data_IF_615951200248
#
_entry.id   IF_615951200248
#
_cell.length_a   1.000
_cell.length_b   1.000
_cell.length_c   1.000
_cell.angle_alpha   90.00
_cell.angle_beta   90.00
_cell.angle_gamma   90.00
#
_symmetry.space_group_name_H-M   'P 1'
#
loop_
_entity.id
_entity.type
_entity.pdbx_description
1 polymer ?
#
# COMPACT_ATOMS: atom_id res chain seq x y z
N UNK A 1 6.98 -4.22 21.81
CA UNK A 1 5.64 -3.92 21.49
C UNK A 1 6.00 -2.57 21.77
N UNK A 2 4.46 -1.78 21.24
CA UNK A 2 5.03 -0.56 21.69
C UNK A 2 3.47 0.02 22.84
N UNK A 3 3.96 0.19 23.39
CA UNK A 3 2.41 0.73 24.67
C UNK A 3 2.16 2.01 24.42
N UNK A 4 2.32 2.71 24.05
CA UNK A 4 1.82 4.44 23.54
C UNK A 4 0.86 4.22 22.48
N UNK A 5 -0.08 5.23 21.97
CA UNK A 5 -0.95 5.55 21.06
C UNK A 5 -2.07 4.59 20.52
N UNK A 6 -1.98 4.31 19.45
CA UNK A 6 -3.46 3.64 18.79
C UNK A 6 -2.92 2.13 18.57
N UNK A 7 -1.43 2.24 19.16
CA UNK A 7 -0.47 0.59 18.83
C UNK A 7 -0.62 -0.06 17.36
N UNK A 8 -0.42 0.69 16.28
CA UNK A 8 -0.27 0.70 15.47
C UNK A 8 0.90 0.96 14.71
N UNK A 9 0.88 0.57 13.63
CA UNK A 9 1.82 1.12 12.56
C UNK A 9 2.61 2.64 12.89
N UNK A 10 1.92 3.23 12.65
CA UNK A 10 2.25 4.71 13.02
C UNK A 10 3.16 5.13 14.39
N UNK A 11 2.79 4.06 15.78
CA UNK A 11 3.56 4.10 16.40
C UNK A 11 4.68 3.70 16.98
N UNK A 12 4.61 2.77 16.32
CA UNK A 12 6.02 1.61 15.95
C UNK A 12 7.14 2.39 15.21
N UNK A 13 6.46 3.38 13.63
CA UNK A 13 7.83 4.44 13.74
C UNK A 13 7.92 5.13 14.20
N UNK A 14 6.96 5.89 15.50
CA UNK A 14 6.92 7.12 16.01
C UNK A 14 8.51 6.22 17.05
N UNK A 15 8.55 5.60 17.37
CA UNK A 15 9.33 4.80 19.01
C UNK A 15 10.83 4.53 17.62
N UNK A 16 10.58 4.13 16.36
CA UNK A 16 11.78 3.33 15.73
C UNK A 16 12.86 4.73 15.61
N UNK A 17 12.23 5.73 14.86
CA UNK A 17 12.85 7.22 14.48
C UNK A 17 13.42 7.60 15.90
N UNK A 18 12.57 7.60 16.86
CA UNK A 18 13.69 8.14 18.71
C UNK A 18 14.47 7.25 18.50
N UNK A 19 14.85 5.92 18.77
CA UNK A 19 15.53 5.11 19.17
C UNK A 19 16.59 5.41 18.29
N UNK A 20 16.39 5.26 16.63
CA UNK A 20 17.61 5.90 15.72
C UNK A 20 18.03 6.94 16.11
N UNK A 21 17.38 8.25 16.65
CA UNK A 21 17.92 9.45 16.84
C UNK A 21 18.36 9.36 17.86
N UNK A 22 18.84 8.60 18.89
CA UNK A 22 19.54 8.56 19.89
C UNK A 22 20.46 7.86 19.76
N UNK A 23 20.57 6.37 19.13
CA UNK A 23 21.69 5.83 19.25
C UNK A 23 22.49 5.47 17.71
N UNK A 24 22.32 7.13 16.72
CA UNK A 24 23.01 7.41 15.51
C UNK A 24 24.15 6.59 14.97
N UNK A 25 24.88 6.78 16.12
CA UNK A 25 26.34 5.96 15.52
C UNK A 25 26.46 4.46 15.89
N UNK A 26 25.93 4.08 15.91
CA UNK A 26 25.85 2.30 16.25
C UNK A 26 24.37 2.11 15.90
N UNK A 27 23.74 2.60 15.13
CA UNK A 27 22.46 1.62 14.92
C UNK A 27 22.10 2.46 13.64
N UNK A 28 22.11 1.62 12.50
CA UNK A 28 20.96 1.47 11.18
C UNK A 28 19.13 1.40 10.64
N UNK A 29 19.01 2.89 11.14
CA UNK A 29 17.46 2.44 10.90
C UNK A 29 16.70 1.71 9.67
N UNK A 30 16.33 0.47 9.60
CA UNK A 30 15.91 -0.67 8.06
C UNK A 30 14.35 0.28 8.68
N UNK A 31 13.97 0.99 7.65
CA UNK A 31 12.46 1.60 7.25
C UNK A 31 11.98 0.25 6.35
N UNK A 32 10.82 -0.14 6.69
CA UNK A 32 9.55 -1.13 6.09
C UNK A 32 9.51 -0.49 4.64
N UNK A 33 8.88 0.88 4.19
CA UNK A 33 8.63 1.04 3.40
C UNK A 33 8.85 1.86 2.45
N UNK A 34 8.23 2.61 1.48
CA UNK A 34 8.79 3.77 0.28
C UNK A 34 8.30 5.28 1.15
N UNK A 35 8.42 4.99 2.21
CA UNK A 35 7.83 6.90 3.07
C UNK A 35 9.05 7.05 3.78
N UNK A 36 9.10 8.22 4.43
CA UNK A 36 10.08 8.54 5.45
C UNK A 36 11.08 9.36 4.69
N UNK A 37 12.41 10.39 5.44
CA UNK A 37 13.06 11.19 4.94
C UNK A 37 13.66 11.08 3.42
N UNK A 38 13.94 11.56 3.08
CA UNK A 38 15.13 11.20 1.96
C UNK A 38 16.72 10.55 2.49
N UNK A 39 17.41 9.68 1.97
CA UNK A 39 17.29 8.68 0.88
C UNK A 39 16.03 7.73 0.80
N UNK A 40 15.24 7.34 2.20
CA UNK A 40 14.55 5.74 2.27
C UNK A 40 14.05 5.98 1.39
N UNK A 41 12.85 6.27 0.73
CA UNK A 41 11.73 6.26 -0.48
C UNK A 41 12.76 5.88 -1.67
N UNK A 42 13.58 6.49 -2.16
CA UNK A 42 14.28 6.32 -3.07
C UNK A 42 14.87 5.15 -3.37
N UNK A 43 15.64 4.81 -2.02
CA UNK A 43 16.13 3.31 -1.41
C UNK A 43 15.44 2.08 -1.87
N UNK A 44 14.39 2.49 -1.13
CA UNK A 44 13.55 1.24 -1.13
C UNK A 44 12.41 1.21 -2.22
N UNK A 45 12.62 2.16 -3.43
CA UNK A 45 12.00 1.55 -4.45
C UNK A 45 13.14 1.09 -5.36
N UNK A 46 14.41 1.32 -5.06
CA UNK A 46 15.36 0.98 -5.91
C UNK A 46 15.65 -0.87 -5.86
N UNK A 47 15.00 -1.50 -4.37
CA UNK A 47 15.47 -2.14 -4.26
C UNK A 47 14.28 -3.34 -4.33
N UNK A 48 13.30 -2.40 -4.69
CA UNK A 48 11.67 -3.34 -5.20
C UNK A 48 11.48 -3.16 -6.05
N UNK A 49 11.94 -2.50 -7.32
CA UNK A 49 11.83 -2.32 -8.57
C UNK A 49 11.51 -3.58 -9.47
N UNK A 50 12.74 -4.53 -8.80
CA UNK A 50 12.61 -5.87 -9.58
C UNK A 50 11.70 -6.46 -9.54
N UNK A 51 10.40 -6.08 -8.83
CA UNK A 51 9.36 -6.67 -9.12
C UNK A 51 8.51 -6.29 -10.41
N UNK A 52 8.24 -4.78 -10.54
CA UNK A 52 8.37 -4.44 -11.89
C UNK A 52 8.73 -4.78 -13.43
N UNK A 53 9.93 -5.33 -13.42
CA UNK A 53 11.51 -5.72 -13.78
C UNK A 53 10.99 -7.05 -14.52
N UNK A 54 10.58 -7.77 -13.56
CA UNK A 54 10.07 -9.36 -13.53
C UNK A 54 8.57 -9.21 -14.25
N UNK A 55 8.21 -8.63 -13.93
CA UNK A 55 6.47 -8.55 -14.35
C UNK A 55 6.24 -8.26 -16.11
N UNK A 56 7.00 -7.45 -16.24
CA UNK A 56 7.42 -6.53 -17.54
C UNK A 56 7.95 -8.29 -18.44
N UNK A 57 9.15 -8.28 -17.92
CA UNK A 57 9.50 -9.90 -18.58
C UNK A 57 8.61 -10.55 -18.80
N UNK A 58 8.03 -11.65 -17.78
CA UNK A 58 7.24 -12.36 -17.52
C UNK A 58 6.08 -12.24 -17.83
N UNK A 59 5.14 -10.63 -18.32
CA UNK A 59 3.97 -11.08 -19.02
C UNK A 59 4.21 -10.88 -20.46
N UNK A 60 5.19 -10.67 -21.04
CA UNK A 60 5.32 -10.51 -22.44
C UNK A 60 5.97 -12.12 -22.57
N UNK A 61 7.10 -12.46 -22.09
CA UNK A 61 7.15 -13.91 -22.63
C UNK A 61 5.50 -14.75 -22.70
N UNK A 62 4.52 -14.10 -22.03
CA UNK A 62 3.65 -15.22 -21.70
C UNK A 62 2.35 -15.09 -22.65
N UNK A 63 2.40 -13.71 -22.63
CA UNK A 63 1.14 -12.89 -23.31
C UNK A 63 1.79 -12.03 -24.84
N UNK A 64 3.18 -12.02 -25.01
CA UNK A 64 3.55 -11.24 -26.43
C UNK A 64 3.31 -10.16 -26.09
N UNK A 65 3.10 -9.70 -25.55
CA UNK A 65 2.41 -7.73 -24.70
C UNK A 65 2.60 -7.34 -23.67
N UNK A 66 2.82 -5.67 -23.30
CA UNK A 66 2.57 -5.58 -22.13
C UNK A 66 1.60 -5.39 -21.54
N UNK A 67 0.72 -5.68 -20.15
CA UNK A 67 -0.46 -5.47 -19.68
C UNK A 67 -1.31 -4.46 -19.83
N UNK A 68 -2.38 -4.31 -19.64
CA UNK A 68 -3.73 -3.07 -19.82
C UNK A 68 -3.42 -2.31 -18.63
N UNK A 69 -3.26 -3.04 -17.59
CA UNK A 69 -3.14 -2.62 -16.38
C UNK A 69 -1.98 -3.81 -15.19
N UNK A 70 -1.24 -2.29 -14.14
CA UNK A 70 -0.81 -3.38 -13.09
C UNK A 70 -1.28 -2.53 -11.70
N UNK A 71 -1.99 -3.14 -11.15
CA UNK A 71 -2.96 -3.15 -10.05
C UNK A 71 -1.88 -3.51 -8.35
N UNK A 72 -1.67 -2.73 -7.56
CA UNK A 72 -1.24 -3.08 -6.19
C UNK A 72 -1.86 -2.32 -4.43
N UNK A 73 -1.82 -3.20 -3.72
CA UNK A 73 -2.33 -2.03 -2.29
C UNK A 73 -1.71 -1.16 -2.13
N UNK A 74 -1.84 0.04 -1.28
CA UNK A 74 -1.21 0.93 -0.92
C UNK A 74 -1.38 1.73 0.65
N UNK A 75 -0.29 0.77 1.27
CA UNK A 75 -0.22 1.20 2.79
C UNK A 75 0.43 2.33 2.43
N UNK A 76 2.17 2.03 3.52
CA UNK A 76 3.50 2.66 2.80
C UNK A 76 3.98 3.07 1.84
N UNK A 77 3.86 2.17 0.83
CA UNK A 77 3.63 1.76 -1.04
C UNK A 77 4.99 1.36 -1.40
N UNK A 78 5.53 0.91 -0.54
CA UNK A 78 6.87 -0.21 -1.15
C UNK A 78 6.71 -1.09 -2.36
N UNK A 79 5.47 -2.19 -1.97
CA UNK A 79 4.62 -3.13 -2.83
C UNK A 79 4.95 -2.72 -4.30
N UNK A 80 3.67 -1.39 -4.40
CA UNK A 80 2.91 -0.74 -5.19
C UNK A 80 4.14 -0.33 -6.02
N UNK A 81 5.31 1.04 -5.36
CA UNK A 81 6.46 1.34 -6.38
C UNK A 81 6.98 0.56 -6.75
N UNK A 82 7.71 -0.40 -6.44
CA UNK A 82 8.42 -1.85 -6.69
C UNK A 82 7.33 -2.13 -7.82
N UNK A 83 5.98 -2.71 -7.88
CA UNK A 83 5.53 -3.10 -9.09
C UNK A 83 5.55 -2.32 -10.21
N UNK A 84 4.89 -1.22 -9.75
CA UNK A 84 4.12 0.24 -11.02
C UNK A 84 5.57 1.06 -11.51
N UNK A 85 6.69 1.39 -10.55
CA UNK A 85 8.16 2.01 -11.20
C UNK A 85 8.24 1.74 -12.86
N UNK A 86 8.55 0.23 -13.16
CA UNK A 86 8.81 -0.04 -14.76
C UNK A 86 7.92 0.29 -15.78
N UNK A 87 6.69 0.86 -15.38
CA UNK A 87 5.92 1.45 -16.35
C UNK A 87 5.28 2.55 -16.15
N UNK A 88 5.53 3.14 -15.28
CA UNK A 88 5.77 4.67 -14.87
C UNK A 88 6.06 5.71 -16.55
N UNK A 89 6.59 4.98 -17.45
CA UNK A 89 6.68 5.45 -18.77
C UNK A 89 6.47 5.31 -19.71
N UNK A 90 5.44 4.22 -19.31
CA UNK A 90 4.49 3.35 -20.57
C UNK A 90 3.51 3.37 -20.54
N UNK A 91 2.88 4.34 -21.25
CA UNK A 91 0.86 5.33 -20.95
C UNK A 91 0.43 4.43 -21.59
N UNK A 92 0.65 3.24 -21.82
CA UNK A 92 -0.37 1.96 -22.74
C UNK A 92 -0.71 1.78 -21.57
N UNK A 93 -0.09 1.87 -20.49
CA UNK A 93 0.18 0.42 -19.28
C UNK A 93 -0.69 1.80 -18.09
N UNK A 94 -2.13 1.35 -17.50
CA UNK A 94 -2.40 1.84 -16.54
C UNK A 94 -1.86 1.32 -15.06
N UNK A 95 -1.76 2.49 -14.15
CA UNK A 95 -1.43 2.18 -12.84
C UNK A 95 -1.90 2.10 -11.83
N UNK A 96 -2.51 1.09 -11.20
CA UNK A 96 -3.62 1.72 -10.11
C UNK A 96 -3.09 1.33 -8.56
N UNK A 97 -3.30 2.19 -7.79
CA UNK A 97 -2.98 1.88 -6.43
C UNK A 97 -4.89 2.12 -5.73
N UNK A 98 -3.93 0.76 -4.86
CA UNK A 98 -5.29 0.57 -4.23
C UNK A 98 -5.54 0.66 -2.42
N UNK A 99 -5.85 1.73 -1.94
CA UNK A 99 -5.98 2.19 -0.75
C UNK A 99 -7.20 1.45 0.49
N UNK A 100 -6.83 1.37 1.65
CA UNK A 100 -7.71 0.77 2.37
C UNK A 100 -9.11 1.98 2.96
N UNK A 101 -10.28 1.50 2.59
CA UNK A 101 -10.96 2.54 3.17
C UNK A 101 -11.87 1.63 4.33
N UNK A 102 -11.34 0.90 4.89
CA UNK A 102 -11.44 0.59 6.07
C UNK A 102 -13.43 0.37 6.09
N UNK A 103 -14.23 0.80 7.56
CA UNK A 103 -15.37 0.43 7.51
C UNK A 103 -16.17 1.53 6.07
N UNK A 104 -15.85 2.21 5.35
CA UNK A 104 -16.02 2.98 4.26
C UNK A 104 -15.39 4.25 4.57
N UNK A 105 -15.18 5.41 3.29
CA UNK A 105 -14.91 6.64 3.43
C UNK A 105 -15.22 7.74 3.81
N UNK A 106 -16.65 7.51 3.86
CA UNK A 106 -17.24 8.13 5.03
C UNK A 106 -17.19 8.12 5.81
N UNK A 107 -16.94 7.08 6.23
CA UNK A 107 -16.85 6.66 7.71
C UNK A 107 -15.75 7.60 8.49
N UNK A 108 -14.85 7.84 7.90
CA UNK A 108 -13.63 8.72 8.81
C UNK A 108 -12.91 7.59 9.32
N UNK A 109 -13.32 6.41 9.32
CA UNK A 109 -12.19 5.02 9.43
C UNK A 109 -11.96 4.09 8.66
N UNK A 110 -10.59 4.61 7.95
CA UNK A 110 -9.89 4.45 6.91
C UNK A 110 -8.45 4.54 6.69
N UNK A 111 -7.89 3.84 6.23
CA UNK A 111 -6.38 3.90 5.61
C UNK A 111 -5.97 4.69 4.10
N UNK A 112 -6.91 5.33 3.84
CA UNK A 112 -7.07 6.10 2.20
C UNK A 112 -6.47 7.19 1.87
N UNK A 113 -5.06 7.34 2.42
CA UNK A 113 -4.11 9.25 2.33
C UNK A 113 -4.50 10.19 1.25
N UNK A 114 -4.00 8.95 0.01
CA UNK A 114 -4.03 9.69 -1.10
C UNK A 114 -5.82 10.30 -1.89
N UNK A 115 -6.59 9.35 -1.08
CA UNK A 115 -8.41 9.50 -1.76
C UNK A 115 -8.75 10.96 -0.87
N UNK A 116 -8.51 10.45 0.68
CA UNK A 116 -9.40 11.50 1.49
C UNK A 116 -8.08 12.25 2.40
N UNK A 117 -7.12 11.69 2.64
CA UNK A 117 -5.90 12.95 2.98
C UNK A 117 -5.90 13.93 2.00
N UNK A 118 -4.98 14.95 2.74
CA UNK A 118 -4.36 16.48 2.16
C UNK A 118 -2.93 16.44 2.58
N UNK A 119 -1.87 16.96 1.28
CA UNK A 119 -0.02 17.28 1.44
C UNK A 119 -0.19 17.78 2.94
N UNK A 120 0.67 17.40 3.88
CA UNK A 120 1.36 17.39 4.69
C UNK A 120 3.02 17.24 5.39
N UNK A 121 3.48 16.85 6.50
CA UNK A 121 4.51 16.50 6.55
C UNK A 121 4.63 15.26 7.74
N UNK A 122 4.75 14.01 7.30
CA UNK A 122 4.69 12.99 8.11
C UNK A 122 5.84 11.74 8.31
N UNK A 123 6.43 11.56 9.29
CA UNK A 123 7.54 10.87 9.40
C UNK A 123 9.09 11.37 8.48
N UNK A 124 9.05 12.63 7.81
CA UNK A 124 10.16 13.16 7.54
C UNK A 124 10.27 12.79 6.02
N UNK A 125 8.60 13.39 5.65
CA UNK A 125 8.49 13.41 4.45
C UNK A 125 7.64 14.01 4.03
N UNK A 126 7.24 14.86 3.06
CA UNK A 126 6.32 16.19 2.54
C UNK A 126 5.24 14.79 1.54
N UNK A 127 4.04 14.44 1.91
CA UNK A 127 3.20 13.66 1.47
C UNK A 127 1.89 13.88 1.73
N UNK A 128 1.00 13.01 0.95
CA UNK A 128 -0.47 12.82 1.41
C UNK A 128 -0.59 11.78 2.83
N UNK A 129 -1.41 12.70 3.63
CA UNK A 129 -1.24 12.36 4.92
C UNK A 129 -2.93 12.49 5.77
N UNK A 130 -3.74 11.88 6.07
CA UNK A 130 -4.62 11.98 6.79
C UNK A 130 -4.62 12.91 8.44
N UNK A 131 -4.80 14.11 7.98
CA UNK A 131 -5.26 14.81 9.53
C UNK A 131 -6.19 16.02 9.46
N UNK A 132 -6.63 16.28 10.44
CA UNK A 132 -7.45 17.48 10.88
C UNK A 132 -7.55 18.35 10.44
N UNK A 133 -8.51 19.28 11.16
CA UNK A 133 -8.21 20.58 9.96
C UNK A 133 -6.96 21.75 10.85
N UNK A 134 -6.73 21.45 11.81
CA UNK A 134 -5.64 21.91 12.62
C UNK A 134 -3.87 21.49 12.17
N UNK A 135 -4.68 20.17 11.46
CA UNK A 135 -3.15 19.35 10.84
C UNK A 135 -2.49 18.57 12.11
N UNK A 136 -3.37 17.89 12.65
CA UNK A 136 -2.89 17.07 13.93
C UNK A 136 -3.06 15.59 12.79
N UNK A 137 -2.30 14.74 13.14
CA UNK A 137 -2.42 13.58 12.62
C UNK A 137 -3.49 12.53 12.74
N UNK A 138 -4.12 12.34 11.71
CA UNK A 138 -5.50 11.28 12.06
C UNK A 138 -5.01 10.14 12.53
N UNK A 139 -5.85 9.33 13.31
CA UNK A 139 -5.70 7.57 13.51
C UNK A 139 -6.02 7.29 11.96
N UNK A 140 -5.52 6.70 11.47
CA UNK A 140 -6.10 5.08 10.62
C UNK A 140 -6.60 4.20 10.92
N UNK A 141 -7.15 3.23 9.51
CA UNK A 141 -8.20 2.45 10.39
C UNK A 141 -8.23 1.32 9.08
N UNK A 142 -7.93 -0.10 9.41
CA UNK A 142 -8.36 -0.88 8.00
C UNK A 142 -7.69 -2.48 8.81
N UNK A 143 -8.87 -3.32 8.58
CA UNK A 143 -8.95 -4.79 9.29
C UNK A 143 -7.23 -5.27 8.65
N UNK A 144 -6.56 -4.92 7.53
CA UNK A 144 -5.40 -5.28 7.09
C UNK A 144 -4.00 -4.63 8.10
N UNK A 145 -3.93 -4.55 8.71
CA UNK A 145 -2.26 -3.83 9.57
C UNK A 145 -1.41 -3.20 8.79
N UNK A 146 -0.94 -3.76 7.58
CA UNK A 146 0.03 -3.13 6.59
C UNK A 146 -0.46 -1.99 6.21
N UNK A 147 -2.35 -1.81 5.99
CA UNK A 147 -2.39 -0.81 5.16
C UNK A 147 -3.47 0.38 6.39
N UNK A 148 -2.85 0.16 7.32
CA UNK A 148 -3.49 0.71 8.70
C UNK A 148 -2.03 1.59 9.04
N UNK A 149 -2.00 3.07 8.32
CA UNK A 149 -1.34 3.96 7.84
C UNK A 149 -1.61 5.06 7.35
N UNK A 150 -1.60 6.32 8.19
CA UNK A 150 -2.27 7.73 8.20
C UNK A 150 -1.41 8.43 6.95
N UNK A 151 -0.24 8.01 6.17
CA UNK A 151 0.38 8.53 5.07
C UNK A 151 0.98 7.48 4.17
N UNK A 152 1.40 8.04 3.00
CA UNK A 152 1.88 7.53 1.79
C UNK A 152 3.07 7.75 1.57
N UNK A 153 3.95 6.51 0.44
CA UNK A 153 4.86 7.28 0.18
C UNK A 153 5.10 8.50 -0.71
N UNK A 154 5.92 9.50 -0.84
CA UNK A 154 6.24 11.00 -1.68
C UNK A 154 5.80 10.87 -3.40
N UNK A 155 6.66 9.43 -3.88
CA UNK A 155 6.74 9.44 -5.00
C UNK A 155 4.86 8.79 -5.36
N UNK A 156 4.41 8.15 -4.83
CA UNK A 156 2.85 7.74 -5.15
C UNK A 156 2.11 8.92 -4.85
N UNK A 157 2.22 9.53 -4.34
CA UNK A 157 1.41 11.22 -4.09
C UNK A 157 1.84 11.66 -5.37
N UNK A 158 3.41 12.17 -5.74
CA UNK A 158 3.75 13.06 -6.79
C UNK A 158 2.86 12.12 -8.32
N UNK A 159 2.93 11.00 -8.08
CA UNK A 159 2.37 10.25 -9.20
C UNK A 159 0.79 10.30 -9.45
N UNK A 160 -0.02 10.18 -8.42
CA UNK A 160 -1.03 10.44 -8.48
C UNK A 160 -1.20 12.04 -8.76
N UNK A 161 -0.68 13.22 -8.29
CA UNK A 161 -0.68 14.66 -8.92
C UNK A 161 -0.77 14.77 -10.34
N UNK A 162 0.14 13.77 -10.62
CA UNK A 162 0.66 14.09 -12.51
C UNK A 162 -0.69 13.47 -13.06
N UNK A 163 -1.13 12.87 -12.35
CA UNK A 163 -2.43 11.90 -13.38
C UNK A 163 -1.97 10.64 -13.84
N UNK A 164 -0.91 10.17 -13.07
CA UNK A 164 -0.28 8.60 -13.70
C UNK A 164 -0.95 7.51 -12.89
N UNK A 165 -0.99 7.70 -11.87
CA UNK A 165 -1.56 6.43 -10.91
C UNK A 165 -3.30 6.76 -10.29
N UNK A 166 -4.30 5.76 -10.99
CA UNK A 166 -5.17 5.91 -10.55
C UNK A 166 -5.38 5.39 -9.35
N UNK A 167 -5.79 5.92 -8.12
CA UNK A 167 -6.26 5.54 -6.75
C UNK A 167 -7.43 4.95 -6.75
N UNK A 168 -7.86 3.76 -6.08
CA UNK A 168 -8.62 3.10 -5.43
C UNK A 168 -9.09 2.91 -4.54
N UNK A 169 -9.97 2.19 -3.92
CA UNK A 169 -9.90 1.83 -2.52
C UNK A 169 -10.92 1.17 -2.14
N UNK A 170 -10.49 -0.27 -1.30
CA UNK A 170 -11.27 -1.44 -0.88
C UNK A 170 -11.90 -1.27 0.47
N UNK A 171 -13.10 -1.72 0.87
CA UNK A 171 -13.68 -1.32 2.05
C UNK A 171 -12.85 -3.02 2.51
N UNK A 172 -13.04 -3.33 4.18
CA UNK A 172 -12.51 -3.69 5.00
C UNK A 172 -13.31 -6.00 4.52
N UNK A 173 -14.74 -5.38 4.00
CA UNK A 173 -15.72 -6.29 4.07
C UNK A 173 -14.89 -6.89 2.27
N UNK A 174 -14.81 -5.63 1.33
CA UNK A 174 -14.89 -6.13 0.40
C UNK A 174 -13.20 -7.02 -0.09
N UNK A 175 -12.29 -6.52 0.37
CA UNK A 175 -10.92 -7.32 0.80
C UNK A 175 -10.97 -8.40 1.42
N UNK A 176 -12.12 -8.90 2.46
CA UNK A 176 -12.55 -10.31 3.10
C UNK A 176 -13.28 -11.27 1.85
N UNK A 177 -14.25 -10.64 1.10
CA UNK A 177 -14.59 -11.17 0.21
C UNK A 177 -13.94 -11.70 -0.85
N UNK A 178 -12.87 -10.86 -1.35
CA UNK A 178 -11.61 -11.07 -1.93
C UNK A 178 -11.13 -12.11 -1.94
N UNK A 179 -10.73 -12.16 -0.75
CA UNK A 179 -9.59 -12.66 -0.10
C UNK A 179 -10.22 -14.37 0.00
N UNK A 180 -11.38 -14.54 0.28
CA UNK A 180 -12.19 -15.93 0.41
C UNK A 180 -12.38 -16.38 -1.20
N UNK A 181 -12.81 -15.16 -1.93
CA UNK A 181 -12.98 -15.69 -3.61
C UNK A 181 -11.36 -15.97 -4.39
N UNK A 182 -10.72 -15.56 -3.87
CA UNK A 182 -8.81 -16.21 -4.29
C UNK A 182 -8.83 -17.31 -3.42
N UNK A 183 -8.84 -17.86 -2.80
CA UNK A 183 -8.97 -18.67 -1.64
C UNK A 183 -9.66 -19.91 -2.08
N UNK A 184 -10.50 -19.91 -2.52
CA UNK A 184 -11.86 -20.75 -2.96
C UNK A 184 -11.50 -20.89 -4.51
N UNK A 185 -11.14 -20.11 -5.48
CA UNK A 185 -11.55 -20.39 -6.81
C UNK A 185 -10.01 -20.68 -7.64
N UNK A 186 -8.69 -20.45 -6.49
CA UNK A 186 -7.57 -20.44 -6.92
C UNK A 186 -6.39 -21.25 -5.82
N UNK A 187 -7.70 -21.57 -4.67
CA UNK A 187 -6.30 -22.57 -4.19
C UNK A 187 -5.30 -21.13 -3.27
N UNK A 188 -5.26 -20.14 -3.11
CA UNK A 188 -4.28 -19.19 -3.04
C UNK A 188 -4.76 -18.16 -2.10
N UNK A 189 -4.19 -18.46 -0.64
CA UNK A 189 -4.55 -17.87 0.33
C UNK A 189 -3.58 -16.32 0.77
N UNK A 190 -3.75 -15.43 0.21
CA UNK A 190 -3.32 -14.24 -0.10
C UNK A 190 -3.29 -13.64 1.44
N UNK A 191 -2.59 -12.19 1.46
CA UNK A 191 -2.69 -11.49 3.26
C UNK A 191 -3.74 -10.69 2.90
N UNK A 192 -4.17 -9.93 3.50
CA UNK A 192 -5.58 -9.08 3.41
C UNK A 192 -5.32 -7.62 2.60
N UNK A 193 -3.84 -7.43 2.71
CA UNK A 193 -3.12 -6.00 2.20
C UNK A 193 -3.38 -6.69 0.67
N UNK A 194 -3.00 -7.49 -0.01
CA UNK A 194 -3.13 -7.99 -1.21
C UNK A 194 -4.68 -8.22 -1.44
N UNK A 195 -5.34 -8.57 -0.78
CA UNK A 195 -6.86 -9.01 -0.91
C UNK A 195 -7.93 -7.38 -1.02
N UNK A 196 -7.37 -6.21 -0.76
CA UNK A 196 -7.50 -4.94 -1.42
C UNK A 196 -6.97 -4.80 -2.63
N UNK A 197 -5.85 -5.42 -3.17
CA UNK A 197 -6.50 -4.72 -5.10
C UNK A 197 -6.79 -5.84 -5.16
N UNK A 198 -7.16 -6.98 -5.28
CA UNK A 198 -7.84 -8.12 -5.69
C UNK A 198 -9.29 -7.52 -5.45
N UNK A 199 -9.49 -7.13 -4.68
CA UNK A 199 -10.86 -6.64 -4.70
C UNK A 199 -11.53 -5.39 -5.32
N UNK A 200 -10.56 -4.42 -5.66
CA UNK A 200 -10.41 -3.63 -6.59
C UNK A 200 -10.41 -3.87 -8.10
N UNK A 201 -10.33 -4.99 -8.41
CA UNK A 201 -10.59 -5.46 -10.28
C UNK A 201 -11.77 -5.25 -10.84
N UNK A 202 -12.46 -5.67 -10.13
CA UNK A 202 -13.39 -5.32 -10.96
C UNK A 202 -14.16 -3.69 -11.64
N UNK A 203 -13.36 -2.65 -10.87
CA UNK A 203 -13.36 -1.23 -11.09
C UNK A 203 -11.49 -1.27 -12.12
N UNK A 204 -11.04 -1.67 -12.37
CA UNK A 204 -9.87 -1.62 -13.47
C UNK A 204 -10.31 -2.30 -14.93
N UNK A 205 -10.10 -1.07 -16.02
CA UNK A 205 -10.04 -1.59 -17.46
C UNK A 205 -9.11 -2.54 -17.89
N UNK A 206 -9.41 -3.14 -18.77
CA UNK A 206 -8.44 -3.68 -19.61
C UNK A 206 -8.80 -5.42 -19.53
N UNK A 207 -8.04 -6.06 -20.88
CA UNK A 207 -8.32 -7.50 -20.52
C UNK A 207 -6.90 -8.30 -20.11
N UNK A 208 -6.10 -8.13 -19.81
CA UNK A 208 -4.77 -8.29 -19.05
C UNK A 208 -4.40 -7.52 -18.17
N UNK A 209 -4.70 -8.14 -16.95
CA UNK A 209 -4.38 -7.32 -15.94
C UNK A 209 -3.60 -8.32 -14.91
N UNK A 210 -2.06 -7.10 -14.19
CA UNK A 210 -1.42 -8.08 -13.26
C UNK A 210 -1.53 -7.28 -12.08
N UNK A 211 -1.95 -8.23 -11.05
CA UNK A 211 -1.91 -8.01 -9.32
C UNK A 211 -0.52 -7.99 -8.80
N UNK A 212 -0.24 -7.27 -8.14
CA UNK A 212 0.41 -7.97 -6.95
C UNK A 212 0.48 -8.36 -5.82
N UNK A 213 0.61 -8.94 -5.74
CA UNK A 213 0.20 -10.16 -4.30
C UNK A 213 1.31 -10.06 -3.67
N UNK A 214 1.15 -8.93 -2.91
CA UNK A 214 2.46 -8.45 -2.16
C UNK A 214 2.67 -9.47 -1.20
N UNK A 215 1.88 -10.34 -0.35
CA UNK A 215 1.98 -11.53 0.39
C UNK A 215 1.47 -12.93 0.14
N UNK A 216 1.56 -13.14 1.61
CA UNK A 216 0.84 -14.64 1.93
C UNK A 216 -0.13 -14.77 3.30
N UNK A 217 -1.29 -14.98 3.17
CA UNK A 217 -2.11 -14.90 4.32
C UNK A 217 -1.96 -15.83 5.73
N UNK A 218 -0.87 -16.29 6.11
CA UNK A 218 -1.17 -17.37 6.90
C UNK A 218 -0.83 -16.16 8.42
N UNK A 219 -0.45 -14.67 7.93
CA UNK A 219 -0.24 -14.28 9.16
C UNK A 219 -1.97 -13.10 9.73
N UNK A 220 -2.65 -13.67 8.42
CA UNK A 220 -4.08 -12.90 9.11
C UNK A 220 -5.45 -14.40 9.25
N UNK A 221 -5.08 -15.59 9.59
CA UNK A 221 -5.82 -16.23 9.24
C UNK A 221 -6.78 -16.27 10.49
N UNK A 222 -6.29 -15.90 11.85
CA UNK A 222 -6.66 -15.07 13.02
C UNK A 222 -7.53 -14.15 12.80
N UNK A 223 -7.37 -13.53 12.18
CA UNK A 223 -8.52 -11.69 11.86
C UNK A 223 -9.52 -12.16 11.11
N UNK A 224 -9.08 -13.20 9.45
CA UNK A 224 -10.29 -13.95 8.86
C UNK A 224 -11.06 -14.60 9.27
N UNK A 225 -10.79 -15.50 10.60
CA UNK A 225 -11.56 -16.64 11.15
C UNK A 225 -12.39 -15.79 12.11
N UNK A 226 -12.14 -14.72 12.62
CA UNK A 226 -12.90 -13.97 13.76
C UNK A 226 -13.72 -12.77 12.99
N UNK A 227 -13.67 -12.29 11.86
CA UNK A 227 -14.31 -11.66 10.89
C UNK A 227 -15.38 -12.41 10.11
N UNK A 228 -15.37 -13.64 10.08
CA UNK A 228 -16.07 -14.26 9.23
C UNK A 228 -17.09 -15.32 10.46
N UNK A 229 -17.28 -15.14 11.63
CA UNK A 229 -18.26 -15.70 12.64
C UNK A 229 -19.83 -14.39 13.08
#
# INVERSE_FOLDING_TARGET
SVDAGSRTLKDAMNEAIRDWVTNVRTTYYCIGSAAGPHPYPLMVRELQKIIGEEIAEQIVSAEGRLPDAVVACVGGGSNAIGALHRFVREPSVALYGVEAAGLGLESGKHGASLAKGRPGVLHGSRSYVLQTEDGQIAEAHSISAGLDYPGVGPELSHLRDQGRLTVLSATDEEALQAFQTLARSEGILCALESAHAIAALPRVRGDLLVVNLSGRGDKDLGTVLEALK
#
